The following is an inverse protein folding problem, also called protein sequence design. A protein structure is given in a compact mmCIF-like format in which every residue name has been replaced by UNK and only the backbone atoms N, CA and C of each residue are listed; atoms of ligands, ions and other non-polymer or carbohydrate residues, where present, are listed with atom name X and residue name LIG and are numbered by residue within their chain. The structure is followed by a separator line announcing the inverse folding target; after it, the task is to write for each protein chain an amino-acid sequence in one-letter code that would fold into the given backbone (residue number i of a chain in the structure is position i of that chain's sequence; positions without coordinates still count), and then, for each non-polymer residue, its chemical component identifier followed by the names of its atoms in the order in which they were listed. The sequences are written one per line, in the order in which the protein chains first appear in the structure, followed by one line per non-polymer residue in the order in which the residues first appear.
data_IF_819323119383
#
_entry.id   IF_819323119383
#
_cell.length_a   1.000
_cell.length_b   1.000
_cell.length_c   1.000
_cell.angle_alpha   90.00
_cell.angle_beta   90.00
_cell.angle_gamma   90.00
#
_symmetry.space_group_name_H-M   'P 1'
#
loop_
_entity.id
_entity.type
_entity.pdbx_description
1 polymer ?
#
# COMPACT_ATOMS: atom_id res chain seq x y z
N UNK A 1 9.77 -0.86 19.22
CA UNK A 1 8.65 0.49 19.42
C UNK A 1 7.32 0.39 18.85
N UNK A 2 6.27 -0.16 19.65
CA UNK A 2 4.81 -0.15 19.65
C UNK A 2 4.72 1.11 20.84
N UNK A 3 4.77 1.17 21.47
CA UNK A 3 4.50 1.64 23.04
C UNK A 3 4.67 3.59 22.89
N UNK A 4 4.54 4.29 22.17
CA UNK A 4 4.30 5.76 22.01
C UNK A 4 2.91 5.59 22.43
N UNK A 5 2.42 5.91 23.84
CA UNK A 5 1.04 5.63 24.62
C UNK A 5 0.52 6.99 23.70
N UNK A 6 -0.89 6.84 23.53
CA UNK A 6 -1.23 7.75 23.05
C UNK A 6 -1.27 9.02 23.82
N UNK A 7 -0.85 10.62 24.01
CA UNK A 7 -1.15 11.39 24.86
C UNK A 7 -2.14 11.43 25.75
N UNK A 8 -1.70 11.33 27.12
CA UNK A 8 -3.56 11.90 27.64
C UNK A 8 -3.64 13.16 27.73
N UNK A 9 -5.06 13.07 27.52
CA UNK A 9 -6.01 14.55 27.24
C UNK A 9 -5.39 15.80 28.23
N UNK A 10 -4.65 15.66 29.01
CA UNK A 10 -3.48 16.65 29.81
C UNK A 10 -1.95 17.03 29.62
N UNK A 11 -1.25 16.34 28.51
CA UNK A 11 -0.18 16.42 28.27
C UNK A 11 0.14 17.55 27.58
N UNK A 12 1.55 18.05 27.63
CA UNK A 12 2.08 19.21 27.23
C UNK A 12 2.07 19.49 25.83
N UNK A 13 1.67 20.55 25.21
CA UNK A 13 1.80 20.92 23.50
C UNK A 13 3.39 20.31 23.09
N UNK A 14 4.23 20.21 23.42
CA UNK A 14 5.39 19.17 23.19
C UNK A 14 5.28 17.94 23.14
N UNK A 15 4.35 17.32 24.18
CA UNK A 15 4.39 15.94 23.97
C UNK A 15 3.01 15.60 22.91
N UNK A 16 1.93 16.23 22.97
CA UNK A 16 1.07 16.60 21.42
C UNK A 16 1.59 16.24 20.45
N UNK A 17 2.39 17.38 20.07
CA UNK A 17 3.10 17.86 18.94
C UNK A 17 4.38 16.13 18.73
N UNK A 18 5.19 15.78 19.97
CA UNK A 18 5.84 14.49 19.53
C UNK A 18 4.87 12.85 18.95
N UNK A 19 3.61 13.38 19.47
CA UNK A 19 2.63 12.28 19.18
C UNK A 19 2.46 12.35 17.76
N UNK A 20 2.05 13.73 17.47
CA UNK A 20 1.63 13.62 16.09
C UNK A 20 2.58 13.82 15.00
N UNK A 21 3.80 13.83 15.26
CA UNK A 21 4.59 13.46 14.34
C UNK A 21 5.27 11.87 14.67
N UNK A 22 4.97 11.37 15.40
CA UNK A 22 4.42 9.46 15.76
C UNK A 22 3.89 9.00 14.49
N UNK A 23 2.71 9.75 14.57
CA UNK A 23 1.25 9.00 13.85
C UNK A 23 1.55 9.54 12.78
N UNK A 24 2.28 10.44 12.36
CA UNK A 24 2.02 10.94 10.91
C UNK A 24 3.78 10.29 10.37
N UNK A 25 4.92 9.04 10.98
CA UNK A 25 5.85 8.40 10.51
C UNK A 25 5.40 7.02 10.17
N UNK A 26 3.87 6.75 11.64
CA UNK A 26 3.32 5.26 11.51
C UNK A 26 3.06 5.13 10.22
N UNK A 27 2.00 6.51 9.39
CA UNK A 27 1.14 6.07 8.57
C UNK A 27 1.87 6.43 7.17
N UNK A 28 3.16 7.25 7.34
CA UNK A 28 3.70 6.92 6.21
C UNK A 28 4.60 5.76 5.31
N UNK A 29 5.37 5.15 6.31
CA UNK A 29 5.73 3.62 5.87
C UNK A 29 4.77 2.75 5.55
N UNK A 30 3.47 2.38 5.87
CA UNK A 30 2.84 1.99 5.14
C UNK A 30 2.15 2.43 4.11
N UNK A 31 2.07 3.52 3.46
CA UNK A 31 2.04 4.35 2.09
C UNK A 31 2.75 4.20 1.12
N UNK A 32 4.10 4.38 1.71
CA UNK A 32 5.03 3.87 0.81
C UNK A 32 4.78 2.37 0.14
N UNK A 33 5.15 1.31 1.50
CA UNK A 33 4.85 0.14 0.84
C UNK A 33 3.29 -0.16 -0.45
N UNK A 34 2.52 0.58 0.04
CA UNK A 34 1.40 0.36 -0.97
C UNK A 34 1.87 1.01 -2.12
N UNK A 35 2.88 2.01 -2.10
CA UNK A 35 3.06 3.13 -3.62
C UNK A 35 4.02 2.45 -4.26
N UNK A 36 4.52 1.66 -3.61
CA UNK A 36 5.66 0.98 -4.08
C UNK A 36 5.14 -0.54 -4.70
N UNK A 37 4.35 -1.17 -4.13
CA UNK A 37 3.36 -2.78 -4.75
C UNK A 37 2.78 -2.03 -6.06
N UNK A 38 2.10 -0.65 -6.29
CA UNK A 38 1.63 -0.47 -7.52
C UNK A 38 2.71 -0.05 -8.57
N UNK A 39 3.69 0.19 -8.15
CA UNK A 39 5.12 0.77 -9.30
C UNK A 39 5.17 -0.78 -9.66
N UNK A 40 5.93 -1.87 -8.68
CA UNK A 40 6.41 -2.83 -8.80
C UNK A 40 4.94 -3.51 -10.00
N UNK A 41 3.72 -3.34 -9.92
CA UNK A 41 3.24 -4.09 -10.75
C UNK A 41 2.76 -3.03 -12.18
N UNK A 42 2.97 -2.26 -11.72
CA UNK A 42 3.50 -1.45 -13.47
C UNK A 42 4.66 -1.62 -14.53
N UNK A 43 5.68 -2.03 -13.25
CA UNK A 43 6.64 -2.56 -13.73
C UNK A 43 6.94 -3.57 -14.34
N UNK A 44 5.67 -4.73 -13.86
CA UNK A 44 5.41 -6.31 -14.46
C UNK A 44 4.59 -6.01 -15.51
N UNK A 45 3.35 -5.13 -15.50
CA UNK A 45 2.73 -4.95 -16.60
C UNK A 45 3.52 -4.57 -17.95
N UNK A 46 4.44 -3.70 -17.78
CA UNK A 46 5.48 -3.21 -18.87
C UNK A 46 6.17 -4.14 -19.84
N UNK A 47 6.20 -5.32 -19.33
CA UNK A 47 7.47 -6.95 -19.43
C UNK A 47 6.55 -7.71 -19.93
N UNK A 48 5.20 -7.66 -19.67
CA UNK A 48 4.51 -8.80 -19.49
C UNK A 48 4.40 -9.56 -20.86
N UNK A 49 4.25 -8.87 -21.94
CA UNK A 49 4.34 -9.82 -23.15
C UNK A 49 6.07 -9.96 -23.66
N UNK A 50 6.86 -9.94 -23.00
CA UNK A 50 8.15 -9.81 -23.11
C UNK A 50 9.27 -11.39 -22.24
N UNK A 51 8.26 -12.03 -21.76
CA UNK A 51 8.82 -12.82 -20.69
C UNK A 51 8.53 -14.17 -21.55
N UNK A 52 9.40 -14.57 -21.02
CA UNK A 52 9.16 -16.01 -21.67
C UNK A 52 7.92 -16.93 -20.86
N UNK A 53 7.39 -17.78 -21.27
CA UNK A 53 6.42 -18.52 -21.15
C UNK A 53 6.16 -19.54 -19.64
N UNK A 54 7.28 -19.49 -19.32
CA UNK A 54 8.06 -20.35 -18.04
C UNK A 54 7.87 -19.66 -17.43
N UNK A 55 7.96 -18.06 -17.32
CA UNK A 55 7.74 -17.00 -15.86
C UNK A 55 6.44 -16.74 -15.87
N UNK A 56 5.19 -16.97 -16.55
CA UNK A 56 4.08 -16.91 -16.40
C UNK A 56 3.38 -17.14 -14.79
N UNK A 57 3.95 -18.18 -14.69
CA UNK A 57 3.20 -18.52 -12.62
C UNK A 57 3.98 -17.95 -11.73
N UNK A 58 5.53 -17.27 -12.12
CA UNK A 58 6.18 -16.46 -11.33
C UNK A 58 5.28 -15.07 -11.13
N UNK A 59 5.24 -14.36 -12.37
CA UNK A 59 4.44 -12.79 -12.84
C UNK A 59 3.24 -13.06 -12.00
N UNK A 60 2.21 -14.50 -12.26
CA UNK A 60 1.16 -14.58 -11.83
C UNK A 60 1.43 -14.17 -10.00
N UNK A 61 1.97 -15.00 -9.52
CA UNK A 61 2.35 -15.46 -7.90
C UNK A 61 2.93 -13.92 -7.69
N UNK A 62 4.06 -13.10 -7.86
CA UNK A 62 4.37 -11.79 -7.94
C UNK A 62 3.14 -10.46 -7.71
N UNK A 63 2.50 -10.84 -9.01
CA UNK A 63 1.33 -9.93 -8.80
C UNK A 63 0.03 -10.07 -7.94
N UNK A 64 -0.37 -11.58 -7.43
CA UNK A 64 -0.90 -11.49 -5.96
C UNK A 64 -0.68 -11.34 -5.25
N UNK A 65 0.80 -11.31 -4.59
CA UNK A 65 1.78 -11.35 -3.25
C UNK A 65 1.63 -9.34 -3.31
N UNK A 66 2.09 -8.89 -4.05
CA UNK A 66 2.03 -7.12 -4.55
C UNK A 66 0.46 -6.85 -4.15
N UNK A 67 -0.35 -7.61 -4.98
CA UNK A 67 -1.89 -6.70 -4.58
C UNK A 67 -2.05 -6.97 -2.96
N UNK A 68 -1.99 -8.66 -2.56
CA UNK A 68 -1.94 -8.55 -0.98
C UNK A 68 -1.09 -7.76 -0.26
N UNK A 69 -0.03 -7.56 -0.39
CA UNK A 69 0.82 -6.54 0.49
C UNK A 69 0.57 -5.25 0.62
N UNK A 70 -0.06 -4.58 -0.62
CA UNK A 70 -0.64 -3.47 -0.52
C UNK A 70 -2.01 -2.96 0.21
N UNK A 71 -3.27 -3.85 -0.09
CA UNK A 71 -4.17 -3.86 0.59
C UNK A 71 -3.67 -4.06 2.66
N UNK A 72 -2.65 -5.18 2.52
CA UNK A 72 -2.13 -5.19 4.14
C UNK A 72 -2.01 -4.11 4.57
N UNK A 73 -1.00 -3.34 3.73
CA UNK A 73 -0.14 -1.99 4.62
C UNK A 73 -1.25 -1.11 4.20
N UNK A 74 -2.64 -0.87 3.75
CA UNK A 74 -3.73 0.44 3.57
C UNK A 74 -4.38 -0.33 5.40
N UNK A 75 -4.28 -1.07 5.91
CA UNK A 75 -4.95 -1.62 7.15
C UNK A 75 -3.57 -0.48 7.98
N UNK A 76 -3.14 -0.53 7.94
CA UNK A 76 -1.49 0.12 9.07
C UNK A 76 -2.13 1.14 8.60
N UNK A 77 -2.16 2.36 7.50
CA UNK A 77 -2.61 3.45 7.11
C UNK A 77 -3.76 3.52 7.87
N UNK A 78 -4.92 2.82 7.85
CA UNK A 78 -6.35 3.20 7.83
C UNK A 78 -6.61 3.08 9.43
N UNK A 79 -5.29 2.65 10.27
CA UNK A 79 -5.24 2.70 12.06
C UNK A 79 -4.56 3.64 12.37
N UNK A 80 -4.03 4.62 11.62
CA UNK A 80 -2.91 5.58 12.18
C UNK A 80 -3.80 6.90 11.71
N UNK A 81 -3.93 7.15 10.30
CA UNK A 81 -5.10 8.18 9.44
C UNK A 81 -6.06 9.48 10.81
N UNK A 82 -6.69 8.54 11.72
CA UNK A 82 -7.37 9.23 12.32
C UNK A 82 -7.06 9.62 13.83
N UNK A 83 -6.10 9.14 13.91
CA UNK A 83 -4.98 10.27 15.13
C UNK A 83 -4.12 11.73 14.65
N UNK A 84 -4.39 11.53 13.47
CA UNK A 84 -3.74 13.01 13.19
C UNK A 84 -4.82 14.10 13.17
N UNK A 85 -4.55 14.87 13.81
CA UNK A 85 -5.27 16.28 13.88
C UNK A 85 -5.29 17.10 12.89
N UNK A 86 -4.65 17.35 12.02
CA UNK A 86 -4.35 17.75 10.91
C UNK A 86 -4.98 17.31 9.61
N UNK A 87 -6.76 17.64 9.79
CA UNK A 87 -7.72 17.39 8.60
C UNK A 87 -6.87 17.23 7.06
N UNK A 88 -6.10 18.38 6.83
CA UNK A 88 -5.51 18.37 5.22
C UNK A 88 -4.84 17.55 4.59
N UNK A 89 -4.06 17.20 6.16
CA UNK A 89 -2.76 16.05 5.97
C UNK A 89 -3.43 15.10 5.60
N UNK A 90 -4.09 14.64 6.70
CA UNK A 90 -4.79 13.10 6.68
C UNK A 90 -5.97 12.91 5.51
N UNK A 91 -6.38 13.68 4.70
CA UNK A 91 -6.94 13.83 3.58
C UNK A 91 -5.80 13.86 2.43
N UNK A 92 -5.00 14.42 2.27
CA UNK A 92 -3.64 14.23 1.52
C UNK A 92 -3.54 12.67 1.37
N UNK A 93 -3.08 12.10 2.54
CA UNK A 93 -2.27 10.90 2.96
C UNK A 93 -3.71 9.74 2.55
N UNK A 94 -5.05 9.92 2.69
CA UNK A 94 -6.20 8.86 2.27
C UNK A 94 -6.27 9.00 0.39
N UNK A 95 -6.15 10.33 0.18
CA UNK A 95 -5.84 10.22 -1.23
C UNK A 95 -4.60 9.26 -2.26
N UNK A 96 -3.56 9.70 -1.54
CA UNK A 96 -2.38 8.80 -1.73
C UNK A 96 -2.17 7.47 -1.36
N UNK A 97 -3.28 6.74 -0.49
CA UNK A 97 -3.48 5.36 -0.83
C UNK A 97 -4.40 4.95 -1.56
N UNK A 98 -5.67 5.65 -1.63
CA UNK A 98 -6.41 5.34 -2.20
C UNK A 98 -6.19 4.88 -3.87
N UNK A 99 -5.54 6.29 -4.49
CA UNK A 99 -4.56 6.26 -5.61
C UNK A 99 -3.64 5.10 -6.03
N UNK A 100 -3.06 4.56 -5.07
CA UNK A 100 -2.14 3.39 -4.85
C UNK A 100 -3.04 2.08 -5.14
N UNK A 101 -4.31 2.37 -4.17
CA UNK A 101 -5.13 0.91 -4.23
C UNK A 101 -5.24 0.85 -5.35
N UNK A 102 -6.48 1.58 -6.43
CA UNK A 102 -7.09 1.92 -7.21
C UNK A 102 -6.10 1.16 -8.28
N UNK A 103 -4.80 1.91 -8.78
CA UNK A 103 -3.73 1.13 -9.51
C UNK A 103 -3.72 -0.24 -9.37
N UNK A 104 -3.18 -0.62 -8.03
CA UNK A 104 -2.83 -2.27 -7.82
C UNK A 104 -4.24 -3.06 -8.07
N UNK A 105 -5.45 -2.27 -8.08
CA UNK A 105 -6.63 -3.05 -8.41
C UNK A 105 -6.68 -3.37 -9.49
N UNK A 106 -6.47 -2.62 -10.61
CA UNK A 106 -6.14 -2.64 -12.17
C UNK A 106 -5.40 -3.09 -12.72
N UNK A 107 -4.42 -2.98 -12.24
CA UNK A 107 -3.10 -4.08 -12.70
C UNK A 107 -3.16 -5.58 -11.97
N UNK A 108 -3.31 -5.91 -10.96
CA UNK A 108 -3.96 -7.26 -10.89
C UNK A 108 -4.97 -7.61 -11.44
N UNK A 109 -5.79 -6.52 -11.71
CA UNK A 109 -6.90 -7.54 -12.87
C UNK A 109 -6.68 -8.30 -14.43
N UNK A 110 -5.78 -6.74 -14.84
CA UNK A 110 -4.64 -6.86 -16.35
C UNK A 110 -3.78 -7.98 -16.06
N UNK A 111 -3.12 -8.16 -15.01
CA UNK A 111 -1.87 -9.38 -14.97
C UNK A 111 -2.62 -10.68 -15.01
N UNK A 112 -3.23 -10.59 -13.73
CA UNK A 112 -4.07 -11.63 -14.22
C UNK A 112 -4.89 -12.75 -14.64
N UNK A 113 -5.38 -11.54 -15.62
CA UNK A 113 -6.23 -11.92 -17.05
C UNK A 113 -4.99 -12.48 -18.10
N UNK A 114 -3.77 -11.83 -18.02
CA UNK A 114 -2.82 -11.90 -18.94
C UNK A 114 -2.44 -13.42 -18.85
N UNK A 115 -2.31 -13.68 -17.58
CA UNK A 115 -1.65 -15.18 -16.99
C UNK A 115 -2.59 -16.07 -17.08
N UNK A 116 -4.00 -16.39 -16.86
CA UNK A 116 -4.92 -17.26 -17.42
C UNK A 116 -5.46 -17.56 -18.67
N UNK A 117 -5.02 -16.56 -19.36
CA UNK A 117 -5.19 -17.05 -20.91
C UNK A 117 -3.62 -17.70 -21.63
N UNK A 118 -2.53 -17.80 -20.63
CA UNK A 118 -1.54 -18.25 -20.79
C UNK A 118 -0.90 -19.67 -19.50
N UNK A 119 -1.33 -19.63 -18.98
CA UNK A 119 -1.28 -21.05 -17.96
C UNK A 119 -2.66 -22.32 -18.77
N UNK A 120 -2.08 -23.24 -18.58
CA UNK A 120 -2.66 -24.70 -18.35
C UNK A 120 -3.68 -24.50 -17.80
N UNK A 121 -5.47 -25.07 -18.54
CA UNK A 121 -6.46 -25.20 -17.70
C UNK A 121 -6.34 -26.20 -16.98
N UNK A 122 -6.71 -26.48 -15.88
CA UNK A 122 -6.62 -27.51 -14.83
C UNK A 122 -7.29 -28.96 -15.51
#
# INVERSE_FOLDING_TARGET
AYSAAKPRRDGSDQARAAWQRAVLNAATVPLEVAAVCAAALEQTEAIQERISRYLVSDLAGGCLLLAAAARSAALNVRVNLPDLEDAEVASKRRAELHGSLDRVQRLEAALMSFAERLLPHP
#
